data_IF_340155502905
#
_entry.id   IF_340155502905
#
_cell.length_a   1.000
_cell.length_b   1.000
_cell.length_c   1.000
_cell.angle_alpha   90.00
_cell.angle_beta   90.00
_cell.angle_gamma   90.00
#
_symmetry.space_group_name_H-M   'P 1'
#
loop_
_entity.id
_entity.type
_entity.pdbx_description
1 polymer ?
#
# COMPACT_ATOMS: atom_id res chain seq x y z
N UNK A 1 24.68 -11.14 1.87
CA UNK A 1 25.07 -9.44 1.20
C UNK A 1 23.79 -8.95 0.86
N UNK A 2 23.02 -8.15 1.56
CA UNK A 2 21.60 -7.66 1.10
C UNK A 2 22.39 -6.99 -0.53
N UNK A 3 21.45 -7.23 -1.37
CA UNK A 3 21.86 -6.54 -2.62
C UNK A 3 21.55 -5.57 -2.77
N UNK A 4 23.21 -4.58 -2.43
CA UNK A 4 23.31 -2.88 -2.39
C UNK A 4 21.85 -2.25 -3.68
N UNK A 5 21.63 -2.56 -4.66
CA UNK A 5 20.57 -2.21 -5.51
C UNK A 5 19.26 -2.40 -5.38
N UNK A 6 18.44 -3.40 -4.28
CA UNK A 6 17.25 -3.46 -3.68
C UNK A 6 16.69 -2.32 -3.63
N UNK A 7 17.51 -1.43 -2.21
CA UNK A 7 17.07 -0.27 -1.51
C UNK A 7 16.49 0.83 -2.58
N UNK A 8 17.33 1.08 -3.75
CA UNK A 8 17.35 2.48 -4.26
C UNK A 8 15.84 2.39 -5.39
N UNK A 9 14.86 1.06 -5.37
CA UNK A 9 13.43 1.15 -5.96
C UNK A 9 12.68 1.25 -5.13
N UNK A 10 13.05 1.68 -3.78
CA UNK A 10 11.86 1.93 -2.52
C UNK A 10 11.77 3.24 -2.40
N UNK A 11 10.77 3.26 -2.19
CA UNK A 11 9.68 4.98 -1.74
C UNK A 11 9.22 4.70 -0.56
N UNK A 12 9.66 5.25 0.30
CA UNK A 12 8.91 5.15 1.66
C UNK A 12 8.48 6.37 2.11
N UNK A 13 7.05 6.33 2.28
CA UNK A 13 5.54 7.62 2.04
C UNK A 13 4.95 7.41 3.14
N UNK A 14 4.31 8.97 3.64
CA UNK A 14 3.56 8.88 4.81
C UNK A 14 3.27 9.94 4.76
N UNK A 15 1.42 10.54 4.72
CA UNK A 15 0.67 11.24 4.67
C UNK A 15 0.23 11.97 5.89
N UNK A 16 0.04 13.23 6.46
CA UNK A 16 -0.79 13.95 6.82
C UNK A 16 -2.13 14.11 6.70
N UNK A 17 -2.95 14.17 7.38
CA UNK A 17 -3.84 14.62 6.86
C UNK A 17 -5.22 14.95 7.99
N UNK A 18 -6.35 15.52 7.30
CA UNK A 18 -7.65 15.92 8.14
C UNK A 18 -8.73 15.06 8.16
N UNK A 19 -9.68 15.03 8.67
CA UNK A 19 -10.89 14.17 8.56
C UNK A 19 -12.01 15.31 8.31
N UNK A 20 -12.47 14.88 6.52
CA UNK A 20 -13.65 16.52 6.21
C UNK A 20 -14.90 15.25 6.43
N UNK A 21 -15.96 16.26 6.64
CA UNK A 21 -17.36 15.64 6.54
C UNK A 21 -17.58 14.94 5.47
N UNK A 22 -18.42 13.39 6.04
CA UNK A 22 -18.37 12.66 4.74
C UNK A 22 -17.41 11.33 4.64
N UNK A 23 -15.93 11.66 5.91
CA UNK A 23 -15.17 10.93 5.64
C UNK A 23 -13.86 10.22 4.54
N UNK A 24 -14.24 12.01 3.99
CA UNK A 24 -13.12 12.05 3.29
C UNK A 24 -11.67 12.99 3.19
N UNK A 25 -10.77 11.90 3.49
CA UNK A 25 -9.12 12.38 3.74
C UNK A 25 -8.83 13.45 2.98
N UNK A 26 -8.41 14.62 3.69
CA UNK A 26 -7.85 15.93 3.05
C UNK A 26 -6.11 15.69 3.24
N UNK A 27 -4.87 15.58 2.38
CA UNK A 27 -3.47 15.42 2.49
C UNK A 27 -3.51 16.75 3.35
N UNK A 28 -2.58 17.08 4.34
CA UNK A 28 -2.04 18.63 4.60
C UNK A 28 -0.60 18.22 4.52
N UNK A 29 0.29 16.94 4.86
CA UNK A 29 1.29 17.17 4.40
C UNK A 29 1.81 15.48 3.54
N UNK A 30 2.81 15.30 2.99
CA UNK A 30 3.39 14.60 2.52
C UNK A 30 5.06 14.44 2.38
N UNK A 31 5.25 13.16 3.52
CA UNK A 31 6.69 12.94 3.44
C UNK A 31 7.34 12.05 2.22
N UNK A 32 7.95 11.86 1.63
CA UNK A 32 8.64 11.27 0.80
C UNK A 32 10.23 10.96 0.82
N UNK A 33 10.46 10.01 1.18
CA UNK A 33 12.23 9.50 1.36
C UNK A 33 12.66 8.35 0.35
N UNK A 34 13.72 8.25 0.38
CA UNK A 34 14.31 6.73 -0.49
C UNK A 34 15.65 6.65 -0.49
N UNK A 35 16.49 5.85 -0.44
CA UNK A 35 17.90 5.36 0.06
C UNK A 35 18.76 5.38 -1.93
N UNK A 36 19.45 6.85 -1.33
CA UNK A 36 20.30 6.98 -2.71
C UNK A 36 21.89 6.18 -1.98
N UNK A 37 22.05 5.06 -1.76
CA UNK A 37 23.58 4.55 -1.61
C UNK A 37 23.38 4.21 0.24
N UNK A 38 24.58 4.83 1.33
CA UNK A 38 24.44 5.59 2.18
C UNK A 38 23.34 6.31 2.78
N UNK A 39 22.82 7.26 2.15
CA UNK A 39 22.03 8.28 2.41
C UNK A 39 20.63 8.31 1.84
N UNK A 40 19.61 8.57 2.67
CA UNK A 40 18.60 9.37 3.04
C UNK A 40 18.11 10.48 1.87
N UNK A 41 17.55 10.22 0.57
CA UNK A 41 16.85 11.54 -0.03
C UNK A 41 15.80 11.46 0.25
N UNK A 42 14.98 13.08 0.69
CA UNK A 42 13.99 13.03 1.44
C UNK A 42 13.00 14.22 0.47
N UNK A 43 12.07 14.40 0.38
CA UNK A 43 11.34 15.81 0.07
C UNK A 43 9.74 15.57 1.22
N UNK A 44 9.47 16.53 1.60
CA UNK A 44 8.50 17.12 2.39
C UNK A 44 7.53 17.64 1.51
N UNK A 45 6.14 17.79 1.08
CA UNK A 45 4.99 18.79 0.31
C UNK A 45 4.47 18.98 1.40
N UNK A 46 4.01 20.47 1.98
CA UNK A 46 2.81 20.79 2.98
C UNK A 46 1.87 21.18 1.61
N UNK A 47 0.62 21.18 1.85
CA UNK A 47 -0.37 21.53 1.55
C UNK A 47 -1.28 22.23 1.99
N UNK A 48 -2.25 23.00 1.58
CA UNK A 48 -3.02 24.14 2.10
C UNK A 48 -4.29 23.16 2.12
N UNK A 49 -5.06 24.32 3.56
CA UNK A 49 -6.35 22.82 3.70
C UNK A 49 -7.33 22.98 2.60
N UNK A 50 -7.29 24.19 1.59
CA UNK A 50 -7.90 24.26 0.65
C UNK A 50 -7.73 23.54 -0.72
N UNK A 51 -6.65 22.70 -0.84
CA UNK A 51 -5.81 22.41 -2.20
C UNK A 51 -6.92 21.06 -2.51
N UNK A 52 -7.42 21.28 -3.73
CA UNK A 52 -7.77 20.16 -4.72
C UNK A 52 -6.88 18.64 -4.63
N UNK A 53 -7.30 17.78 -4.66
CA UNK A 53 -6.98 16.13 -4.93
C UNK A 53 -5.59 16.12 -6.21
N UNK A 54 -6.29 16.57 -7.34
CA UNK A 54 -5.69 16.83 -8.46
C UNK A 54 -4.52 17.82 -8.45
N UNK A 55 -3.93 18.86 -7.45
CA UNK A 55 -3.55 19.21 -7.70
C UNK A 55 -2.31 18.63 -6.55
N UNK A 56 -2.38 18.06 -5.06
CA UNK A 56 -2.04 16.80 -4.63
C UNK A 56 -1.33 16.24 -5.61
N UNK A 57 -2.23 15.27 -6.54
CA UNK A 57 -1.87 14.34 -7.92
C UNK A 57 -0.72 15.07 -8.56
N UNK A 58 -0.72 16.02 -8.95
CA UNK A 58 0.34 16.94 -9.73
C UNK A 58 1.57 17.18 -9.09
N UNK A 59 1.83 17.30 -7.93
CA UNK A 59 2.44 17.57 -6.74
C UNK A 59 3.34 16.21 -6.38
N UNK A 60 2.99 15.33 -6.45
CA UNK A 60 3.27 13.81 -6.01
C UNK A 60 3.89 13.57 -7.13
N UNK A 61 2.92 13.89 -8.53
CA UNK A 61 4.00 13.20 -9.48
C UNK A 61 4.63 14.11 -10.39
N UNK A 62 5.31 15.32 -10.13
CA UNK A 62 6.55 16.04 -10.15
C UNK A 62 7.71 15.98 -9.27
N UNK A 63 6.80 15.10 -8.18
CA UNK A 63 7.74 14.42 -7.23
C UNK A 63 8.58 13.40 -7.29
N UNK A 64 7.88 12.46 -8.13
CA UNK A 64 8.20 11.15 -8.21
C UNK A 64 8.33 10.99 -9.77
N UNK A 65 8.17 11.88 -10.47
CA UNK A 65 8.71 11.90 -12.11
C UNK A 65 10.13 11.46 -12.39
N UNK A 66 11.17 12.04 -11.39
CA UNK A 66 12.36 12.40 -11.00
C UNK A 66 13.10 11.02 -10.49
N UNK A 67 12.31 10.07 -9.98
CA UNK A 67 12.66 8.78 -9.48
C UNK A 67 11.94 7.70 -10.06
N UNK A 68 11.97 8.09 -11.41
CA UNK A 68 11.79 6.39 -12.26
C UNK A 68 11.86 4.92 -12.08
N UNK A 69 12.57 4.85 -11.21
CA UNK A 69 13.08 3.31 -10.72
C UNK A 69 12.25 3.12 -9.44
N UNK A 70 11.14 3.67 -8.68
CA UNK A 70 11.19 3.73 -7.57
C UNK A 70 9.49 2.66 -8.03
N UNK A 71 9.76 1.26 -7.94
CA UNK A 71 8.47 0.11 -7.93
C UNK A 71 7.66 -0.16 -7.24
N UNK A 72 8.51 0.04 -5.78
CA UNK A 72 7.57 -0.48 -4.78
C UNK A 72 7.88 0.79 -3.62
N UNK A 73 6.48 0.94 -2.80
CA UNK A 73 6.13 2.03 -1.81
C UNK A 73 5.90 1.58 -0.31
N UNK A 74 6.58 1.32 0.80
CA UNK A 74 6.41 1.22 1.86
C UNK A 74 6.42 2.00 2.71
N UNK A 75 4.63 1.71 3.59
CA UNK A 75 3.97 2.67 4.63
C UNK A 75 4.16 2.06 5.78
N UNK A 76 3.93 3.01 6.97
CA UNK A 76 4.21 2.38 8.41
C UNK A 76 2.13 1.40 7.90
N UNK A 77 1.11 2.31 8.12
CA UNK A 77 0.32 1.48 7.79
C UNK A 77 -0.42 2.31 7.11
N UNK A 78 -0.78 0.69 5.28
CA UNK A 78 -1.01 1.93 4.39
C UNK A 78 -2.55 2.07 3.86
N UNK A 79 -2.95 2.32 5.30
CA UNK A 79 -4.71 1.69 4.81
C UNK A 79 -5.10 3.66 4.84
N UNK A 80 -4.97 4.22 5.15
CA UNK A 80 -5.25 5.83 4.82
C UNK A 80 -4.04 6.20 3.81
N UNK A 81 -3.11 5.94 4.10
CA UNK A 81 -2.19 7.03 3.11
C UNK A 81 -2.50 6.17 1.04
N UNK A 82 -2.79 4.86 1.38
CA UNK A 82 -3.34 4.45 0.08
C UNK A 82 -4.68 4.91 -0.52
N UNK A 83 -5.48 5.49 0.03
CA UNK A 83 -6.90 5.77 0.27
C UNK A 83 -6.65 7.26 -0.48
N UNK A 84 -5.69 8.03 -0.39
CA UNK A 84 -5.20 9.25 0.00
C UNK A 84 -4.88 8.81 -1.43
N UNK A 85 -3.85 8.40 -1.78
CA UNK A 85 -3.37 7.78 -3.49
C UNK A 85 -3.97 7.81 -4.32
N UNK A 86 -5.60 6.97 -3.83
CA UNK A 86 -6.53 6.58 -4.79
C UNK A 86 -7.37 7.95 -4.96
N UNK A 87 -7.69 8.63 -3.92
CA UNK A 87 -8.13 9.45 -4.36
C UNK A 87 -8.09 10.69 -4.82
N UNK A 88 -6.47 10.38 -4.95
CA UNK A 88 -5.91 12.04 -6.03
C UNK A 88 -5.74 11.60 -7.32
N UNK A 89 -6.25 10.10 -7.58
CA UNK A 89 -6.36 9.27 -9.04
C UNK A 89 -4.53 8.64 -8.99
N UNK A 90 -3.92 8.19 -8.08
CA UNK A 90 -2.57 7.88 -8.52
C UNK A 90 -3.05 6.45 -8.59
N UNK A 91 -2.44 5.83 -9.79
CA UNK A 91 -2.60 4.29 -9.87
C UNK A 91 -1.31 3.45 -9.47
N UNK A 92 -1.96 3.17 -7.77
CA UNK A 92 -1.29 2.06 -6.80
C UNK A 92 -1.26 0.82 -7.27
N UNK A 93 -1.59 0.42 -8.51
CA UNK A 93 -1.42 -0.82 -9.16
C UNK A 93 -0.11 -0.92 -9.68
N UNK A 94 0.79 0.47 -10.48
CA UNK A 94 1.94 0.38 -11.00
C UNK A 94 2.73 0.09 -9.67
N UNK A 95 2.92 -0.03 -8.60
CA UNK A 95 3.82 -0.50 -7.36
C UNK A 95 3.64 -1.64 -6.76
N UNK A 96 4.52 -2.20 -6.12
CA UNK A 96 4.49 -2.97 -5.08
C UNK A 96 4.18 -2.39 -4.10
N UNK A 97 2.93 -2.88 -3.13
CA UNK A 97 2.67 -1.54 -1.75
C UNK A 97 3.17 -2.60 -0.35
N UNK A 98 4.10 -2.38 0.41
CA UNK A 98 4.57 -3.09 1.75
C UNK A 98 4.08 -1.92 2.80
N UNK A 99 2.83 -2.87 3.84
CA UNK A 99 2.43 -2.59 5.07
C UNK A 99 3.48 -2.74 6.48
N UNK A 100 4.43 -1.99 6.27
CA UNK A 100 5.53 -1.93 7.74
C UNK A 100 5.03 -3.07 8.75
N UNK A 101 3.88 -2.05 9.45
CA UNK A 101 3.37 -2.13 10.66
C UNK A 101 2.50 -3.99 10.50
N UNK A 102 1.74 -4.28 9.31
CA UNK A 102 1.25 -5.71 9.07
C UNK A 102 2.43 -7.18 9.65
N UNK A 103 3.57 -6.31 8.88
CA UNK A 103 4.57 -7.25 8.91
C UNK A 103 5.24 -7.98 9.87
N UNK A 104 5.15 -6.30 11.25
CA UNK A 104 6.25 -6.28 12.18
C UNK A 104 4.87 -6.44 13.70
N UNK A 105 3.92 -6.95 13.49
CA UNK A 105 2.89 -7.32 14.38
C UNK A 105 2.16 -6.08 14.95
N UNK A 106 1.56 -5.39 14.19
CA UNK A 106 0.90 -4.41 14.66
C UNK A 106 0.64 -3.44 15.67
N UNK A 107 2.30 -2.91 15.52
CA UNK A 107 2.66 -2.31 16.74
C UNK A 107 2.65 -0.64 16.38
N UNK A 108 2.75 0.92 17.36
CA UNK A 108 3.09 1.59 16.73
C UNK A 108 4.31 2.03 16.45
N UNK A 109 4.55 2.88 15.60
CA UNK A 109 5.40 3.53 15.13
C UNK A 109 7.04 4.17 16.27
N UNK A 110 6.26 4.73 16.93
CA UNK A 110 6.78 5.38 17.93
C UNK A 110 7.28 3.83 18.76
N UNK A 111 6.92 3.16 19.39
CA UNK A 111 7.18 1.91 20.15
C UNK A 111 8.27 1.17 19.06
N UNK A 112 8.03 0.71 18.02
CA UNK A 112 9.23 -0.10 17.05
C UNK A 112 10.05 0.93 16.91
N UNK A 113 9.87 2.32 16.74
CA UNK A 113 11.59 3.33 16.84
C UNK A 113 12.02 3.45 17.88
N UNK A 114 11.40 3.28 18.77
CA UNK A 114 12.23 3.04 20.57
C UNK A 114 13.07 2.11 20.29
N UNK A 115 12.05 0.51 20.14
CA UNK A 115 13.27 -0.80 20.14
C UNK A 115 13.94 -0.78 19.08
N UNK A 116 14.16 -0.23 17.94
CA UNK A 116 15.11 -0.27 16.70
C UNK A 116 16.16 1.18 16.70
N UNK A 117 16.25 2.19 18.04
CA UNK A 117 16.56 3.26 18.44
C UNK A 117 17.16 4.08 17.42
N UNK A 118 15.90 4.56 16.81
CA UNK A 118 15.42 5.03 15.93
C UNK A 118 15.06 6.39 16.79
N UNK A 119 16.78 7.41 16.99
CA UNK A 119 16.51 8.65 17.28
C UNK A 119 16.73 9.69 15.86
N UNK A 120 16.31 11.07 16.45
CA UNK A 120 16.24 12.20 15.42
C UNK A 120 17.63 12.77 14.96
N UNK A 121 18.88 12.17 15.84
CA UNK A 121 20.51 12.24 15.59
C UNK A 121 20.56 11.07 14.68
N UNK A 122 19.88 9.73 14.82
CA UNK A 122 20.20 8.45 13.76
C UNK A 122 19.87 8.91 12.37
N UNK A 123 18.58 9.76 12.45
CA UNK A 123 17.33 10.00 11.37
C UNK A 123 18.77 11.11 10.39
N UNK A 124 19.05 12.27 11.07
CA UNK A 124 20.01 13.18 10.76
C UNK A 124 20.90 13.01 9.91
N UNK A 125 22.15 11.88 10.80
CA UNK A 125 23.14 11.16 10.31
C UNK A 125 22.88 10.48 8.69
N UNK A 126 21.73 9.83 8.39
CA UNK A 126 21.12 8.91 7.11
C UNK A 126 20.74 10.35 5.95
N UNK A 127 20.55 11.18 6.16
CA UNK A 127 19.86 12.13 5.37
C UNK A 127 21.16 12.72 4.90
N UNK A 128 20.99 12.99 3.28
CA UNK A 128 22.15 13.17 2.72
C UNK A 128 22.66 14.74 3.07
N UNK A 129 24.27 14.97 3.22
CA UNK A 129 24.18 16.30 3.85
C UNK A 129 23.81 17.65 3.10
N UNK A 130 23.50 17.82 1.84
CA UNK A 130 22.75 19.40 1.31
C UNK A 130 21.54 19.01 1.84
N UNK A 131 20.75 18.11 2.18
CA UNK A 131 19.31 18.44 2.31
C UNK A 131 18.97 18.48 4.37
N UNK A 132 20.20 18.47 5.01
CA UNK A 132 20.30 18.39 6.12
C UNK A 132 19.44 19.99 7.05
N UNK A 133 20.05 20.78 6.65
CA UNK A 133 19.63 22.17 6.51
C UNK A 133 17.78 22.66 6.23
N UNK A 134 17.25 21.45 6.03
CA UNK A 134 16.29 22.02 4.89
C UNK A 134 15.13 21.29 6.13
N UNK A 135 15.34 20.34 6.65
CA UNK A 135 14.31 19.71 7.08
C UNK A 135 13.93 20.33 8.67
N UNK A 136 13.00 21.47 8.82
CA UNK A 136 12.81 21.76 10.15
C UNK A 136 11.75 21.18 10.76
N UNK A 137 11.37 19.76 11.07
CA UNK A 137 11.14 19.02 11.98
C UNK A 137 11.23 17.23 11.94
N UNK A 138 11.88 16.50 12.18
CA UNK A 138 11.65 15.55 12.32
C UNK A 138 11.44 14.67 13.55
N UNK A 139 10.15 14.79 14.23
CA UNK A 139 9.28 14.90 15.49
C UNK A 139 8.37 13.55 14.56
N UNK A 140 7.90 12.31 15.33
CA UNK A 140 6.41 11.95 15.08
C UNK A 140 5.36 12.77 14.72
N UNK A 141 4.42 11.96 13.93
CA UNK A 141 3.27 12.69 13.34
C UNK A 141 3.28 14.09 12.36
N UNK A 142 4.84 14.11 11.75
CA UNK A 142 5.19 14.96 10.79
C UNK A 142 5.17 14.14 9.38
N UNK A 143 5.07 13.71 8.09
CA UNK A 143 4.79 12.95 6.93
C UNK A 143 6.35 12.71 6.65
N UNK A 144 6.95 13.58 6.64
CA UNK A 144 8.82 13.23 6.42
C UNK A 144 9.43 13.09 7.55
N UNK A 145 8.72 13.21 8.72
CA UNK A 145 9.82 12.80 10.20
C UNK A 145 9.12 11.19 10.76
N UNK A 146 7.95 10.70 9.69
CA UNK A 146 7.31 9.15 9.86
C UNK A 146 8.43 8.38 9.06
N UNK A 147 8.37 8.74 7.53
CA UNK A 147 8.69 8.26 6.39
C UNK A 147 10.67 7.67 6.27
N UNK A 148 11.00 9.07 7.14
CA UNK A 148 12.16 8.84 7.34
C UNK A 148 12.42 7.21 8.86
N UNK A 149 11.72 7.73 9.88
CA UNK A 149 11.57 6.19 10.75
C UNK A 149 11.14 5.11 9.86
N UNK A 150 10.67 5.05 9.03
CA UNK A 150 9.74 3.84 8.46
C UNK A 150 11.14 3.43 7.48
N UNK A 151 11.76 3.79 6.96
CA UNK A 151 12.81 3.98 5.52
C UNK A 151 14.30 3.37 7.04
N UNK A 152 14.71 3.76 7.82
CA UNK A 152 15.50 3.03 8.76
C UNK A 152 14.72 2.10 9.45
N UNK A 153 13.71 1.46 9.65
CA UNK A 153 13.11 0.51 10.41
C UNK A 153 12.91 -0.53 9.15
N UNK A 154 12.85 -0.17 8.53
CA UNK A 154 12.72 -1.05 7.07
C UNK A 154 14.14 -1.71 6.67
N UNK A 155 14.83 -0.66 6.93
CA UNK A 155 16.41 -0.87 7.07
C UNK A 155 17.17 -2.09 7.62
N UNK A 156 16.96 -1.74 8.79
CA UNK A 156 16.82 -2.39 10.05
C UNK A 156 16.62 -3.66 10.08
N UNK A 157 15.01 -4.06 9.79
CA UNK A 157 14.51 -5.28 9.54
C UNK A 157 15.39 -6.09 8.18
N UNK A 158 15.06 -5.74 6.97
CA UNK A 158 15.77 -6.28 6.19
C UNK A 158 17.23 -7.00 6.07
N UNK A 159 18.15 -6.11 6.70
CA UNK A 159 19.10 -6.59 7.13
C UNK A 159 19.70 -7.55 8.37
N UNK A 160 18.47 -7.62 9.20
CA UNK A 160 18.59 -8.53 10.44
C UNK A 160 17.95 -9.38 9.99
N UNK A 161 16.84 -9.80 8.94
CA UNK A 161 16.45 -11.20 8.27
C UNK A 161 17.90 -12.27 7.49
N UNK A 162 18.26 -10.81 6.90
CA UNK A 162 19.45 -11.02 6.27
C UNK A 162 20.69 -12.04 6.85
N UNK A 163 20.64 -11.75 8.09
CA UNK A 163 21.77 -12.42 8.35
C UNK A 163 20.97 -14.08 9.19
N UNK A 164 19.86 -13.64 9.89
CA UNK A 164 19.52 -15.00 10.21
C UNK A 164 19.03 -16.26 9.36
N UNK A 165 18.79 -16.05 7.96
CA UNK A 165 18.90 -17.41 7.28
C UNK A 165 20.05 -18.04 6.80
N UNK A 166 21.09 -17.72 7.18
CA UNK A 166 21.83 -18.73 7.32
C UNK A 166 22.02 -20.11 8.42
N UNK A 167 21.24 -20.21 9.56
CA UNK A 167 21.33 -21.30 10.17
C UNK A 167 19.50 -21.70 10.72
N UNK A 168 19.13 -22.18 10.12
CA UNK A 168 17.82 -22.73 10.51
C UNK A 168 17.50 -24.67 10.12
N UNK A 169 18.25 -24.91 11.20
CA UNK A 169 17.47 -26.59 11.31
C UNK A 169 16.21 -26.84 11.58
N UNK A 170 15.02 -27.38 10.84
CA UNK A 170 13.84 -27.61 11.13
C UNK A 170 13.27 -28.67 12.42
N UNK A 171 12.42 -27.73 12.45
CA UNK A 171 11.50 -28.39 13.74
C UNK A 171 10.08 -28.14 13.44
N UNK A 172 9.24 -28.43 13.03
CA UNK A 172 7.98 -28.67 12.64
C UNK A 172 7.44 -28.43 14.21
N UNK A 173 5.95 -27.90 14.13
CA UNK A 173 4.58 -28.03 14.97
C UNK A 173 3.57 -27.80 14.40
N UNK A 174 2.90 -28.61 14.42
CA UNK A 174 1.34 -29.04 14.11
C UNK A 174 0.53 -27.91 15.08
N UNK A 175 -0.14 -27.25 14.70
CA UNK A 175 -1.16 -26.15 15.42
C UNK A 175 -2.66 -26.35 15.48
N UNK A 176 -3.47 -26.82 15.84
CA UNK A 176 -5.10 -26.49 15.76
C UNK A 176 -5.64 -25.56 15.55
N UNK A 177 -6.51 -25.52 14.56
CA UNK A 177 -7.23 -24.46 14.39
C UNK A 177 -8.77 -24.41 14.77
N UNK A 178 -9.07 -23.14 15.85
CA UNK A 178 -10.44 -23.33 16.07
C UNK A 178 -10.91 -22.52 15.74
N UNK A 179 -12.03 -22.50 14.72
CA UNK A 179 -12.96 -21.76 14.19
C UNK A 179 -13.92 -20.38 14.92
N UNK A 180 -13.39 -19.29 14.24
CA UNK A 180 -13.29 -17.69 14.45
C UNK A 180 -14.56 -17.78 13.70
N UNK A 181 -16.21 -18.02 13.75
CA UNK A 181 -17.20 -17.17 13.32
C UNK A 181 -17.62 -15.84 13.35
N UNK A 182 -17.20 -15.64 11.98
CA UNK A 182 -16.83 -13.90 11.70
C UNK A 182 -18.47 -13.86 11.09
N UNK A 183 -19.21 -12.76 10.95
CA UNK A 183 -20.28 -12.11 10.30
C UNK A 183 -20.25 -12.29 9.42
N UNK A 184 -21.48 -12.69 8.22
CA UNK A 184 -21.60 -13.20 7.09
C UNK A 184 -21.32 -11.73 6.03
N UNK A 185 -20.25 -11.89 5.08
CA UNK A 185 -20.15 -10.66 4.27
C UNK A 185 -20.94 -10.37 3.57
N UNK A 186 -21.34 -9.11 3.44
CA UNK A 186 -22.93 -9.11 2.62
C UNK A 186 -22.72 -9.61 0.99
N UNK A 187 -23.37 -9.62 0.43
CA UNK A 187 -23.48 -10.28 -1.19
C UNK A 187 -23.03 -9.19 -2.07
N UNK A 188 -23.19 -8.21 -2.16
CA UNK A 188 -21.75 -7.02 -2.56
C UNK A 188 -20.58 -7.07 -2.72
N UNK A 189 -20.38 -7.13 -1.34
CA UNK A 189 -18.75 -7.46 -0.78
C UNK A 189 -18.23 -8.60 -1.29
N UNK A 190 -18.67 -9.37 -1.47
CA UNK A 190 -18.51 -10.46 -2.11
C UNK A 190 -18.16 -10.54 -3.55
N UNK A 191 -19.31 -10.12 -3.81
CA UNK A 191 -19.24 -9.39 -5.57
C UNK A 191 -17.72 -9.00 -6.20
N UNK A 192 -17.92 -7.71 -5.29
CA UNK A 192 -16.61 -6.78 -5.99
C UNK A 192 -15.14 -7.25 -5.07
N UNK A 193 -14.48 -8.04 -4.49
CA UNK A 193 -14.04 -8.57 -3.65
C UNK A 193 -13.57 -9.95 -5.08
N UNK A 194 -14.74 -10.49 -5.59
CA UNK A 194 -14.72 -11.90 -6.65
C UNK A 194 -14.54 -10.46 -8.13
N UNK A 195 -14.92 -9.59 -8.14
CA UNK A 195 -14.45 -8.75 -9.55
C UNK A 195 -13.34 -8.10 -9.41
N UNK A 196 -12.56 -7.85 -8.42
CA UNK A 196 -11.33 -7.35 -8.43
C UNK A 196 -10.08 -8.87 -8.29
N UNK A 197 -10.57 -9.63 -8.06
CA UNK A 197 -9.21 -10.90 -8.55
C UNK A 197 -9.85 -11.55 -9.69
N UNK A 198 -10.59 -11.05 -10.46
CA UNK A 198 -10.55 -10.96 -12.09
C UNK A 198 -10.37 -10.02 -12.90
N UNK A 199 -9.89 -9.13 -12.35
CA UNK A 199 -9.15 -7.50 -13.12
C UNK A 199 -10.38 -7.01 -13.64
N UNK A 200 -11.81 -7.32 -13.43
CA UNK A 200 -12.87 -7.04 -14.28
C UNK A 200 -13.94 -5.79 -13.26
N UNK A 201 -13.32 -5.26 -12.25
CA UNK A 201 -13.65 -4.57 -11.14
C UNK A 201 -13.98 -2.59 -12.11
N UNK A 202 -13.02 -2.57 -13.17
CA UNK A 202 -13.21 -1.44 -14.05
C UNK A 202 -14.59 -1.46 -14.74
N UNK A 203 -15.26 -2.80 -15.30
CA UNK A 203 -16.67 -2.87 -16.05
C UNK A 203 -17.67 -1.89 -15.38
N UNK A 204 -17.49 -2.39 -13.64
CA UNK A 204 -18.90 -1.82 -12.95
C UNK A 204 -18.41 -0.48 -13.08
N UNK A 205 -17.00 0.22 -12.38
CA UNK A 205 -16.46 1.55 -12.63
C UNK A 205 -16.67 2.36 -13.58
N UNK A 206 -16.76 2.32 -14.74
CA UNK A 206 -17.43 2.50 -16.01
C UNK A 206 -19.12 2.84 -16.59
N UNK A 207 -18.96 1.64 -15.54
CA UNK A 207 -21.08 2.13 -15.61
C UNK A 207 -21.99 1.39 -17.13
N UNK A 208 -20.39 0.29 -17.61
CA UNK A 208 -20.75 -0.33 -19.04
C UNK A 208 -21.88 -1.93 -18.57
N UNK A 209 -21.65 -1.93 -17.70
CA UNK A 209 -22.79 -3.41 -17.09
C UNK A 209 -23.05 -2.48 -15.70
N UNK A 210 -24.69 -2.90 -15.62
CA UNK A 210 -25.18 -2.37 -14.40
C UNK A 210 -24.53 -3.95 -13.48
N UNK A 211 -24.41 -3.28 -11.99
CA UNK A 211 -24.12 -3.79 -11.04
C UNK A 211 -25.72 -4.98 -10.75
N UNK A 212 -26.51 -4.59 -10.54
CA UNK A 212 -28.07 -5.41 -11.24
C UNK A 212 -27.61 -6.88 -12.22
N UNK A 213 -27.22 -6.38 -13.23
CA UNK A 213 -26.71 -6.96 -14.39
C UNK A 213 -25.58 -8.57 -13.76
N UNK A 214 -24.65 -7.54 -13.52
CA UNK A 214 -23.78 -8.65 -12.88
C UNK A 214 -23.86 -9.54 -11.81
N UNK A 215 -24.61 -9.35 -10.83
CA UNK A 215 -24.69 -9.88 -9.71
C UNK A 215 -25.77 -10.86 -10.16
N UNK A 216 -26.92 -10.08 -11.07
CA UNK A 216 -27.46 -11.74 -11.86
C UNK A 216 -26.92 -12.78 -12.06
N UNK A 217 -26.18 -12.42 -13.29
CA UNK A 217 -25.27 -13.03 -14.30
C UNK A 217 -24.40 -13.88 -12.72
N UNK A 218 -23.37 -13.73 -11.98
CA UNK A 218 -22.95 -14.44 -10.77
C UNK A 218 -24.02 -15.27 -10.39
N UNK A 219 -25.35 -14.94 -9.79
CA UNK A 219 -25.97 -15.83 -9.13
C UNK A 219 -26.46 -17.25 -9.94
N UNK A 220 -26.72 -16.97 -11.14
CA UNK A 220 -27.37 -17.74 -12.36
C UNK A 220 -26.50 -18.71 -12.83
N UNK A 221 -24.90 -18.06 -12.88
CA UNK A 221 -24.09 -19.18 -12.89
C UNK A 221 -23.28 -19.88 -12.39
N UNK A 222 -23.22 -19.69 -10.73
CA UNK A 222 -22.70 -19.48 -9.35
C UNK A 222 -23.75 -20.81 -8.37
N UNK A 223 -24.89 -20.37 -8.20
CA UNK A 223 -25.80 -20.63 -7.29
C UNK A 223 -26.71 -21.49 -7.90
N UNK A 224 -27.20 -21.28 -9.11
CA UNK A 224 -28.10 -21.98 -9.80
C UNK A 224 -28.10 -23.09 -10.45
N UNK A 225 -26.76 -23.48 -10.84
CA UNK A 225 -26.17 -24.25 -11.75
C UNK A 225 -25.00 -25.17 -11.06
N UNK A 226 -25.16 -25.86 -9.78
CA UNK A 226 -23.92 -26.15 -9.10
C UNK A 226 -23.55 -28.17 -9.62
N UNK A 227 -24.27 -28.19 -10.63
CA UNK A 227 -24.14 -29.50 -11.56
C UNK A 227 -23.08 -29.63 -12.60
N UNK A 228 -22.82 -28.01 -12.97
CA UNK A 228 -21.90 -28.14 -14.11
C UNK A 228 -20.50 -27.72 -13.41
N UNK A 229 -19.73 -29.31 -13.99
CA UNK A 229 -18.85 -29.74 -13.21
C UNK A 229 -17.09 -28.69 -14.19
N UNK A 230 -17.62 -27.54 -14.14
CA UNK A 230 -16.95 -26.55 -15.25
C UNK A 230 -15.39 -26.21 -13.71
N UNK A 231 -14.44 -26.81 -14.70
CA UNK A 231 -13.17 -26.47 -13.92
C UNK A 231 -13.56 -24.46 -13.56
N UNK A 232 -13.04 -24.14 -12.22
CA UNK A 232 -13.30 -22.43 -11.89
C UNK A 232 -12.52 -21.92 -13.03
N UNK A 233 -11.22 -22.27 -13.26
CA UNK A 233 -10.46 -21.40 -13.63
C UNK A 233 -11.19 -21.40 -15.73
N UNK A 234 -11.79 -22.45 -15.83
CA UNK A 234 -12.63 -22.20 -17.36
C UNK A 234 -14.09 -21.40 -17.02
N UNK A 235 -14.56 -21.11 -16.27
CA UNK A 235 -15.47 -21.00 -15.61
C UNK A 235 -15.43 -19.33 -16.05
N UNK A 236 -13.71 -19.00 -14.82
CA UNK A 236 -14.14 -17.59 -14.75
C UNK A 236 -13.18 -17.10 -16.53
N UNK A 237 -13.07 -17.56 -17.31
CA UNK A 237 -12.67 -17.37 -18.92
C UNK A 237 -13.97 -17.17 -19.81
N UNK A 238 -14.64 -17.71 -19.51
CA UNK A 238 -16.30 -18.13 -19.88
C UNK A 238 -16.82 -16.54 -19.61
N UNK A 239 -17.23 -16.11 -18.09
CA UNK A 239 -17.36 -15.12 -17.43
C UNK A 239 -16.98 -14.16 -18.02
N UNK A 240 -15.46 -13.76 -18.43
CA UNK A 240 -14.74 -12.72 -18.53
C UNK A 240 -14.97 -12.58 -20.29
N UNK A 241 -15.32 -13.52 -20.83
CA UNK A 241 -15.32 -13.28 -22.38
C UNK A 241 -16.62 -13.15 -22.62
N UNK A 242 -17.62 -13.27 -21.88
CA UNK A 242 -19.18 -13.32 -21.71
C UNK A 242 -19.31 -11.49 -21.63
N UNK A 243 -18.92 -10.99 -20.32
CA UNK A 243 -18.81 -9.90 -19.89
C UNK A 243 -17.90 -8.55 -20.75
N UNK A 244 -16.83 -9.15 -21.28
CA UNK A 244 -16.34 -8.70 -22.58
C UNK A 244 -17.09 -8.39 -23.83
N UNK A 245 -18.13 -9.95 -24.08
CA UNK A 245 -18.83 -9.49 -25.61
C UNK A 245 -19.78 -8.86 -25.31
N UNK A 246 -20.55 -8.17 -24.03
CA UNK A 246 -21.52 -6.79 -23.65
C UNK A 246 -20.86 -5.66 -23.77
N UNK A 247 -19.97 -5.50 -23.97
CA UNK A 247 -19.00 -4.27 -24.57
C UNK A 247 -18.58 -4.46 -25.96
N UNK A 248 -19.86 -3.48 -26.61
CA UNK A 248 -20.05 -2.40 -27.83
C UNK A 248 -18.72 -1.51 -28.25
#
# INVERSE_FOLDING_TARGET
MANKNQLKNIGYLDFEFTREGGGQLRPTELGLTWWGGQYLYCKSLTFLPTIQLKEVRKAILNTISNYKTIKTLVFWDKTHDKQILNDCGINCSKYSLIDLQDELGKTTLDKISQQYNITPELITKHIFPNQRKNITKLSLHTGIGDALRIALIHKKVTTTTTTIKTTTTVAEKTTTITANTTKPISSNAQLFQYLETLDLSILLIERRVSQKTALTLWKSTVLDNPHLNIPYDSFLLILKAHLLSLIR
#
